data_IF_532247345215
#
_entry.id   IF_532247345215
#
_cell.length_a   1.000
_cell.length_b   1.000
_cell.length_c   1.000
_cell.angle_alpha   90.00
_cell.angle_beta   90.00
_cell.angle_gamma   90.00
#
_symmetry.space_group_name_H-M   'P 1'
#
loop_
_entity.id
_entity.type
_entity.pdbx_description
1 polymer ?
#
# COMPACT_ATOMS: atom_id res chain seq x y z
N UNK A 1 -3.05 2.52 -7.26
CA UNK A 1 -3.19 1.72 -6.31
C UNK A 1 -4.78 2.03 -5.40
N UNK A 2 -4.78 1.01 -4.68
CA UNK A 2 -6.74 1.02 -4.27
C UNK A 2 -6.77 1.76 -2.89
N UNK A 3 -6.95 2.29 -2.48
CA UNK A 3 -7.35 3.49 -1.30
C UNK A 3 -7.58 2.50 -0.19
N UNK A 4 -7.24 2.79 1.03
CA UNK A 4 -7.54 2.24 2.12
C UNK A 4 -9.05 2.69 2.78
N UNK A 5 -9.75 1.37 2.90
CA UNK A 5 -11.33 1.50 3.35
C UNK A 5 -11.41 1.03 4.72
N UNK A 6 -12.82 1.54 5.54
CA UNK A 6 -13.13 1.35 6.69
C UNK A 6 -13.72 -0.38 6.70
N UNK A 7 -13.25 -0.99 7.55
CA UNK A 7 -12.88 -2.40 7.68
C UNK A 7 -11.60 -3.20 7.28
N UNK A 8 -10.84 -2.15 6.44
CA UNK A 8 -9.89 -3.17 6.38
C UNK A 8 -8.43 -3.33 7.48
N UNK A 9 -7.75 -4.17 7.97
CA UNK A 9 -6.71 -5.07 8.65
C UNK A 9 -5.31 -4.43 8.42
N UNK A 10 -5.48 -3.40 9.17
CA UNK A 10 -3.68 -2.92 9.33
C UNK A 10 -2.95 -3.39 9.72
N UNK A 11 -1.82 -4.18 9.08
CA UNK A 11 -0.49 -4.21 9.92
C UNK A 11 0.41 -3.48 9.76
N UNK A 12 0.84 -2.45 9.24
CA UNK A 12 1.87 -2.08 8.94
C UNK A 12 1.05 -0.14 9.01
N UNK A 13 2.10 0.63 8.66
CA UNK A 13 1.59 2.22 7.91
C UNK A 13 2.94 2.33 7.45
N UNK A 14 3.20 2.86 6.37
CA UNK A 14 4.40 3.74 5.80
C UNK A 14 4.24 5.17 5.75
N UNK A 15 4.38 6.03 6.46
CA UNK A 15 4.14 6.97 7.08
C UNK A 15 5.07 8.54 5.68
N UNK A 16 5.77 7.49 5.42
CA UNK A 16 6.90 8.13 4.29
C UNK A 16 6.35 8.13 2.92
N UNK A 17 6.27 6.61 2.78
CA UNK A 17 5.46 6.51 1.20
C UNK A 17 3.82 6.85 1.29
N UNK A 18 3.23 6.92 2.17
CA UNK A 18 1.76 7.72 2.63
C UNK A 18 0.67 6.12 2.40
N UNK A 19 1.42 5.08 2.58
CA UNK A 19 0.40 3.96 2.36
C UNK A 19 0.13 3.04 3.40
N UNK A 20 -0.72 2.12 3.62
CA UNK A 20 -1.11 1.16 4.65
C UNK A 20 -0.97 0.08 3.88
N UNK A 21 -0.19 -1.24 5.02
CA UNK A 21 -0.15 -2.56 4.46
C UNK A 21 -1.29 -3.36 5.23
N UNK A 22 -2.49 -3.67 4.12
CA UNK A 22 -3.45 -4.23 4.82
C UNK A 22 -3.34 -6.25 4.92
N UNK A 23 -4.17 -6.56 5.76
CA UNK A 23 -4.11 -8.13 5.64
C UNK A 23 -5.39 -8.22 4.70
N UNK A 24 -5.15 -9.38 4.16
CA UNK A 24 -6.04 -9.30 3.27
C UNK A 24 -7.07 -10.60 4.03
N UNK A 25 -8.56 -10.44 3.39
CA UNK A 25 -9.54 -11.93 3.72
C UNK A 25 -8.31 -13.13 3.37
N UNK A 26 -8.79 -14.04 3.96
CA UNK A 26 -8.43 -15.54 3.72
C UNK A 26 -8.70 -16.21 2.24
N UNK A 27 -8.05 -16.27 1.38
CA UNK A 27 -8.19 -17.05 -0.11
C UNK A 27 -8.36 -18.25 0.38
N UNK A 28 -10.08 -18.88 0.17
CA UNK A 28 -10.18 -20.23 -0.23
C UNK A 28 -9.31 -21.13 -1.13
N UNK A 29 -9.11 -20.58 -2.15
CA UNK A 29 -8.16 -20.94 -3.69
C UNK A 29 -6.81 -21.45 -2.82
N UNK A 30 -6.22 -21.18 -1.67
CA UNK A 30 -5.05 -20.97 -1.01
C UNK A 30 -4.88 -21.69 0.11
N UNK A 31 -6.08 -22.40 0.48
CA UNK A 31 -5.94 -23.24 1.71
C UNK A 31 -6.87 -21.69 3.08
N UNK A 32 -6.67 -20.76 2.74
CA UNK A 32 -6.92 -20.34 3.69
C UNK A 32 -5.83 -18.94 3.74
N UNK A 33 -4.51 -19.08 3.31
CA UNK A 33 -3.72 -18.14 3.50
C UNK A 33 -4.62 -16.71 3.12
N UNK A 34 -3.38 -15.41 3.98
CA UNK A 34 -3.80 -14.28 4.03
C UNK A 34 -2.67 -13.38 3.25
N UNK A 35 -2.86 -12.80 2.61
CA UNK A 35 -1.85 -12.44 1.93
C UNK A 35 -1.51 -10.61 2.46
N UNK A 36 -0.58 -9.70 2.14
CA UNK A 36 -0.61 -8.20 2.75
C UNK A 36 -0.65 -7.69 1.40
N UNK A 37 -1.34 -6.49 1.28
CA UNK A 37 -1.57 -5.13 0.05
C UNK A 37 -1.31 -3.95 0.58
N UNK A 38 -1.00 -3.11 0.02
CA UNK A 38 -0.68 -2.13 0.12
C UNK A 38 -1.96 -1.53 0.05
N UNK A 39 -2.48 -0.20 0.62
CA UNK A 39 -3.48 0.80 0.30
C UNK A 39 -3.32 2.11 0.38
N UNK A 40 -3.57 2.97 -0.31
CA UNK A 40 -3.12 4.26 -0.62
C UNK A 40 -4.00 5.15 0.48
N UNK A 41 -3.43 5.98 1.52
CA UNK A 41 -3.50 6.76 2.57
C UNK A 41 -3.34 7.99 2.13
N UNK A 42 -2.56 8.60 1.85
CA UNK A 42 -1.92 9.95 1.10
C UNK A 42 -1.57 10.21 -0.57
N UNK A 43 -2.67 10.59 -0.73
CA UNK A 43 -2.63 10.27 -2.40
C UNK A 43 -1.01 11.57 -3.03
N UNK A 44 -1.20 12.81 -2.03
CA UNK A 44 -0.37 13.23 -2.31
C UNK A 44 1.16 13.60 -1.60
N UNK A 45 1.32 12.86 -0.54
CA UNK A 45 2.60 12.02 -0.18
C UNK A 45 3.22 11.02 -1.01
N UNK A 46 1.90 10.40 -1.90
CA UNK A 46 2.82 9.20 -2.60
C UNK A 46 3.10 9.87 -3.88
N UNK A 47 2.52 10.50 -4.64
CA UNK A 47 2.76 11.16 -5.84
C UNK A 47 3.80 12.07 -5.15
N UNK A 48 4.74 12.40 -4.53
CA UNK A 48 5.28 13.60 -4.21
C UNK A 48 6.36 12.83 -3.95
N UNK A 49 6.53 11.61 -3.56
CA UNK A 49 7.67 10.34 -3.47
C UNK A 49 7.60 9.65 -4.44
N UNK A 50 6.99 9.14 -5.92
CA UNK A 50 6.92 9.08 -6.81
C UNK A 50 7.60 9.96 -7.95
N UNK A 51 7.17 11.26 -7.80
CA UNK A 51 8.06 12.10 -8.25
C UNK A 51 9.67 12.26 -8.05
N UNK A 52 9.90 12.08 -6.78
CA UNK A 52 11.20 12.39 -6.00
C UNK A 52 11.74 10.77 -6.46
N UNK A 53 11.24 9.83 -6.78
CA UNK A 53 12.10 8.21 -7.00
C UNK A 53 12.50 8.55 -8.44
N UNK A 54 11.66 8.94 -9.41
CA UNK A 54 11.91 9.25 -10.85
C UNK A 54 12.76 10.12 -11.33
N UNK A 55 13.21 10.99 -10.62
CA UNK A 55 14.38 11.41 -10.79
C UNK A 55 16.25 10.91 -10.49
N UNK A 56 16.21 9.86 -10.35
CA UNK A 56 17.10 8.98 -10.66
C UNK A 56 17.56 7.71 -11.49
N UNK A 57 17.15 7.95 -12.72
CA UNK A 57 16.98 7.49 -13.79
C UNK A 57 16.64 8.93 -15.58
N UNK A 58 17.78 9.34 -15.97
CA UNK A 58 18.11 9.53 -16.36
C UNK A 58 19.21 10.97 -16.56
N UNK A 59 20.56 10.51 -16.74
CA UNK A 59 21.64 11.49 -16.96
C UNK A 59 22.15 12.54 -15.79
#
# INVERSE_FOLDING_TARGET
MKKLKPGDEIVRVDEELGIAWIRLPPDPRLGGFRGISPRLIDEGRFNSLKKGRAKVKDD
#
